data_IF_054412145371
#
_entry.id   IF_054412145371
#
_cell.length_a   1.000
_cell.length_b   1.000
_cell.length_c   1.000
_cell.angle_alpha   90.00
_cell.angle_beta   90.00
_cell.angle_gamma   90.00
#
_symmetry.space_group_name_H-M   'P 1'
#
loop_
_entity.id
_entity.type
_entity.pdbx_description
1 polymer ?
#
# COMPACT_ATOMS: atom_id res chain seq x y z
N UNK A 1 -60.97 -24.03 -26.68
CA UNK A 1 -62.20 -25.48 -26.39
C UNK A 1 -61.67 -26.10 -27.73
N UNK A 2 -61.35 -27.50 -28.27
CA UNK A 2 -60.69 -28.77 -27.04
C UNK A 2 -59.15 -29.05 -27.74
N UNK A 3 -58.95 -30.15 -27.31
CA UNK A 3 -58.86 -31.35 -26.68
C UNK A 3 -57.85 -32.41 -25.65
N UNK A 4 -57.99 -32.59 -24.35
CA UNK A 4 -56.86 -33.34 -23.92
C UNK A 4 -56.48 -34.41 -24.50
N UNK A 5 -55.16 -34.72 -23.95
CA UNK A 5 -55.49 -36.28 -23.31
C UNK A 5 -54.18 -37.14 -23.63
N UNK A 6 -53.35 -37.50 -22.82
CA UNK A 6 -52.78 -38.87 -22.74
C UNK A 6 -51.13 -38.70 -22.66
N UNK A 7 -51.29 -38.36 -20.99
CA UNK A 7 -50.44 -39.74 -20.47
C UNK A 7 -49.49 -40.80 -21.26
N UNK A 8 -48.02 -40.33 -20.98
CA UNK A 8 -47.12 -41.67 -21.26
C UNK A 8 -45.86 -41.36 -20.56
N UNK A 9 -45.50 -42.38 -19.15
CA UNK A 9 -44.81 -42.32 -18.58
C UNK A 9 -43.03 -42.91 -19.17
N UNK A 10 -42.20 -42.18 -19.25
CA UNK A 10 -40.63 -42.43 -19.94
C UNK A 10 -39.41 -41.97 -18.83
N UNK A 11 -39.52 -42.46 -17.80
CA UNK A 11 -38.77 -42.13 -17.06
C UNK A 11 -37.04 -42.42 -18.08
N UNK A 12 -36.12 -41.30 -18.15
CA UNK A 12 -35.24 -41.88 -19.40
C UNK A 12 -34.14 -40.50 -18.87
N UNK A 13 -32.78 -40.88 -18.07
CA UNK A 13 -31.38 -40.52 -18.07
C UNK A 13 -31.65 -39.29 -17.61
N UNK A 14 -31.47 -38.91 -16.35
CA UNK A 14 -30.27 -37.45 -15.46
C UNK A 14 -28.92 -37.71 -16.57
N UNK A 15 -28.60 -36.67 -17.15
CA UNK A 15 -27.28 -36.70 -17.34
C UNK A 15 -27.12 -36.11 -15.71
N UNK A 16 -26.04 -36.69 -15.24
CA UNK A 16 -24.71 -36.55 -13.91
C UNK A 16 -24.42 -35.26 -14.65
N UNK A 17 -25.13 -34.04 -13.94
CA UNK A 17 -24.67 -33.24 -13.97
C UNK A 17 -23.28 -32.92 -13.25
N UNK A 18 -22.26 -33.20 -14.07
CA UNK A 18 -20.36 -33.08 -12.91
C UNK A 18 -20.71 -31.70 -12.67
N UNK A 19 -20.73 -31.51 -11.78
CA UNK A 19 -19.79 -30.35 -10.85
C UNK A 19 -18.70 -30.35 -11.12
N UNK A 20 -17.74 -29.07 -12.02
CA UNK A 20 -17.14 -28.84 -12.09
C UNK A 20 -16.22 -28.52 -10.84
N UNK A 21 -15.75 -28.97 -10.62
CA UNK A 21 -14.54 -28.82 -9.33
C UNK A 21 -14.05 -27.55 -9.34
N UNK A 22 -14.18 -26.45 -8.61
CA UNK A 22 -13.55 -25.56 -8.59
C UNK A 22 -12.43 -25.61 -7.91
N UNK A 23 -11.06 -25.04 -8.43
CA UNK A 23 -10.06 -24.46 -7.82
C UNK A 23 -9.24 -25.19 -7.38
N UNK A 24 -8.13 -26.08 -7.67
CA UNK A 24 -7.08 -27.07 -7.50
C UNK A 24 -5.96 -26.45 -8.12
N UNK A 25 -6.06 -25.54 -8.91
CA UNK A 25 -5.33 -24.68 -9.89
C UNK A 25 -5.10 -23.29 -9.05
N UNK A 26 -5.98 -22.75 -8.66
CA UNK A 26 -5.60 -21.60 -8.03
C UNK A 26 -5.07 -21.37 -6.80
N UNK A 27 -4.98 -22.67 -5.89
CA UNK A 27 -4.78 -22.77 -4.41
C UNK A 27 -3.04 -23.07 -4.48
N UNK A 28 -3.06 -23.60 -6.07
CA UNK A 28 -1.51 -23.86 -5.75
C UNK A 28 -1.01 -23.13 -6.37
N UNK A 29 -1.74 -21.97 -7.72
CA UNK A 29 -0.86 -20.60 -8.08
C UNK A 29 -0.59 -19.93 -6.76
N UNK A 30 -1.49 -19.67 -6.15
CA UNK A 30 -1.38 -19.08 -4.56
C UNK A 30 -0.85 -19.42 -3.93
N UNK A 31 -0.16 -21.46 -3.77
CA UNK A 31 1.17 -21.44 -3.25
C UNK A 31 2.29 -21.53 -3.85
N UNK A 32 2.25 -21.09 -4.95
CA UNK A 32 3.59 -21.14 -6.03
C UNK A 32 4.26 -19.59 -5.30
N UNK A 33 3.65 -18.20 -5.14
CA UNK A 33 4.19 -17.40 -5.01
C UNK A 33 4.94 -17.19 -3.33
N UNK A 34 6.48 -17.21 -3.73
CA UNK A 34 7.84 -17.38 -2.99
C UNK A 34 7.23 -15.65 -2.03
N UNK A 35 6.33 -14.92 -2.55
CA UNK A 35 6.40 -13.73 -1.43
C UNK A 35 5.95 -13.69 -0.40
N UNK A 36 4.83 -14.97 -0.38
CA UNK A 36 4.37 -15.52 1.50
C UNK A 36 4.50 -16.95 1.64
N UNK A 37 5.03 -16.53 2.96
CA UNK A 37 4.85 -17.54 3.51
C UNK A 37 3.77 -18.98 3.77
N UNK A 38 3.85 -19.88 3.57
CA UNK A 38 2.86 -20.74 3.55
C UNK A 38 2.09 -21.04 4.41
N UNK A 39 0.75 -20.44 4.38
CA UNK A 39 -0.89 -20.38 5.35
C UNK A 39 -0.84 -19.27 5.68
N UNK A 40 0.40 -17.90 5.09
CA UNK A 40 -0.54 -16.55 5.63
C UNK A 40 -1.30 -15.88 4.95
N UNK A 41 -2.70 -16.48 4.93
CA UNK A 41 -3.97 -15.84 4.19
C UNK A 41 -3.98 -14.46 4.00
N UNK A 42 -3.74 -13.58 5.12
CA UNK A 42 -3.63 -12.16 5.01
C UNK A 42 -2.04 -11.65 4.62
N UNK A 43 -1.21 -12.47 4.49
CA UNK A 43 -0.11 -11.75 3.05
C UNK A 43 -0.65 -12.11 2.14
N UNK A 44 -1.35 -13.01 1.73
CA UNK A 44 -1.76 -13.61 0.55
C UNK A 44 -2.92 -12.39 -0.58
N UNK A 45 -3.62 -11.77 0.30
CA UNK A 45 -4.79 -11.07 0.24
C UNK A 45 -3.87 -9.36 0.70
N UNK A 46 -3.48 -9.11 1.65
CA UNK A 46 -2.58 -7.72 1.31
C UNK A 46 -1.67 -7.41 0.15
N UNK A 47 -0.90 -8.83 -0.31
CA UNK A 47 -0.41 -8.66 -1.96
C UNK A 47 -1.08 -8.11 -2.96
N UNK A 48 -1.99 -9.17 -3.17
CA UNK A 48 -3.10 -8.69 -4.26
C UNK A 48 -4.05 -7.55 -4.13
N UNK A 49 -4.31 -6.79 -3.12
CA UNK A 49 -4.28 -5.43 -2.82
C UNK A 49 -3.58 -4.58 -3.39
N UNK A 50 -2.12 -4.60 -2.46
CA UNK A 50 -1.41 -3.65 -3.18
C UNK A 50 -0.94 -3.46 -4.45
N UNK A 51 -0.65 -4.72 -5.21
CA UNK A 51 -0.69 -5.51 -6.46
C UNK A 51 -1.94 -4.65 -7.01
N UNK A 52 -3.08 -4.60 -6.97
CA UNK A 52 -4.07 -3.74 -7.95
C UNK A 52 -3.86 -2.29 -7.35
N UNK A 53 -3.37 -1.90 -6.66
CA UNK A 53 -2.67 -0.12 -6.73
C UNK A 53 -1.50 0.26 -7.50
N UNK A 54 -0.97 -0.76 -8.13
CA UNK A 54 0.24 -1.05 -8.76
C UNK A 54 1.69 -0.57 -7.89
N UNK A 55 1.47 -1.06 -6.53
CA UNK A 55 2.65 -0.84 -6.00
C UNK A 55 3.79 -1.92 -5.54
N UNK A 56 5.26 -1.86 -5.47
CA UNK A 56 6.16 -3.11 -5.49
C UNK A 56 6.31 -3.64 -4.24
N UNK A 57 5.20 -4.74 -3.82
CA UNK A 57 4.80 -5.27 -3.03
C UNK A 57 5.84 -5.84 -1.60
N UNK A 58 6.98 -5.98 -2.27
CA UNK A 58 8.06 -6.83 -1.38
C UNK A 58 8.68 -5.80 -0.58
N UNK A 59 9.09 -4.93 -0.53
CA UNK A 59 9.97 -3.80 0.17
C UNK A 59 9.11 -3.09 1.01
N UNK A 60 7.81 -3.12 0.67
CA UNK A 60 6.46 -2.82 1.28
C UNK A 60 5.91 -3.62 2.50
N UNK A 61 5.68 -5.15 2.05
CA UNK A 61 5.73 -6.16 2.62
C UNK A 61 6.50 -6.40 4.48
N UNK A 62 7.42 -5.80 3.86
CA UNK A 62 8.88 -5.79 5.17
C UNK A 62 8.41 -4.58 5.99
N UNK A 63 7.91 -3.55 5.82
CA UNK A 63 7.11 -2.39 6.82
C UNK A 63 5.92 -2.96 7.19
N UNK A 64 5.34 -4.13 6.46
CA UNK A 64 4.11 -4.27 7.13
C UNK A 64 2.46 -3.42 6.79
N UNK A 65 2.66 -2.67 5.39
CA UNK A 65 2.34 -1.24 5.03
C UNK A 65 1.47 -2.22 4.06
N UNK A 66 -0.10 -2.41 4.17
CA UNK A 66 -1.64 -2.76 3.72
C UNK A 66 -2.02 -1.88 3.04
N UNK A 67 -2.93 -2.03 1.93
CA UNK A 67 -3.64 -1.59 1.06
C UNK A 67 -4.64 -0.44 2.16
N UNK A 68 -5.52 -0.97 3.46
CA UNK A 68 -5.57 -0.08 4.27
C UNK A 68 -5.05 1.43 4.58
N UNK A 69 -3.90 1.15 4.60
CA UNK A 69 -3.24 2.04 5.09
C UNK A 69 -3.27 3.74 3.65
N UNK A 70 -3.15 2.74 2.81
CA UNK A 70 -3.28 4.13 1.62
C UNK A 70 -5.07 4.43 1.70
N UNK A 71 -5.37 4.09 1.79
CA UNK A 71 -6.82 4.65 2.25
C UNK A 71 -7.14 6.04 3.47
N UNK A 72 -6.24 5.57 4.16
CA UNK A 72 -6.17 6.09 5.84
C UNK A 72 -5.77 7.60 4.85
N UNK A 73 -6.57 9.11 4.76
CA UNK A 73 -6.14 10.45 4.97
C UNK A 73 -6.21 11.13 5.96
N UNK A 74 -6.46 10.60 7.04
CA UNK A 74 -6.68 11.25 8.37
C UNK A 74 -5.16 12.13 8.37
N UNK A 75 -4.10 11.69 7.48
CA UNK A 75 -2.64 12.37 8.05
C UNK A 75 -2.21 12.53 9.89
N UNK A 76 -2.67 11.86 10.25
CA UNK A 76 -2.18 11.77 11.60
C UNK A 76 -0.80 10.67 11.33
N UNK A 77 0.32 11.27 12.35
CA UNK A 77 0.95 10.63 12.56
C UNK A 77 1.64 8.96 12.99
N UNK A 78 0.19 9.06 13.87
CA UNK A 78 0.19 7.53 14.58
C UNK A 78 -1.11 6.46 13.40
N UNK A 79 -1.30 6.90 12.12
CA UNK A 79 -2.53 6.08 11.29
C UNK A 79 -1.44 6.28 10.00
N UNK A 80 -2.41 5.10 9.15
CA UNK A 80 -1.77 5.41 7.55
C UNK A 80 -0.15 4.61 7.39
N UNK A 81 0.25 5.09 6.40
CA UNK A 81 1.52 5.03 5.84
C UNK A 81 2.70 5.73 7.29
N UNK A 82 2.30 6.63 7.14
CA UNK A 82 3.18 7.26 8.46
C UNK A 82 3.13 6.94 9.55
N UNK A 83 1.68 6.55 10.07
CA UNK A 83 2.08 5.26 11.42
C UNK A 83 3.40 4.12 11.17
N UNK A 84 2.92 3.62 10.08
CA UNK A 84 3.90 2.50 9.90
C UNK A 84 5.30 2.62 10.00
N UNK A 85 6.08 3.90 9.24
CA UNK A 85 7.08 4.23 9.39
C UNK A 85 7.60 5.09 10.58
N UNK A 86 6.50 5.36 11.41
CA UNK A 86 6.71 6.37 12.74
C UNK A 86 7.81 5.07 13.71
N UNK A 87 7.89 4.05 13.35
CA UNK A 87 8.55 3.23 14.52
C UNK A 87 10.12 3.34 14.16
N UNK A 88 10.27 3.93 12.85
CA UNK A 88 11.93 4.41 12.89
C UNK A 88 12.69 5.46 13.09
N UNK A 89 11.58 6.55 13.62
CA UNK A 89 11.94 7.74 13.66
C UNK A 89 10.95 8.25 14.65
N UNK A 90 10.17 7.79 16.14
CA UNK A 90 9.73 8.21 16.35
C UNK A 90 9.75 10.13 16.76
N UNK A 91 11.03 10.49 17.36
CA UNK A 91 10.89 11.74 18.06
C UNK A 91 11.12 12.24 16.42
N UNK A 92 11.24 11.79 15.50
CA UNK A 92 11.26 12.68 14.23
C UNK A 92 9.62 13.43 14.09
N UNK A 93 8.58 12.32 14.25
CA UNK A 93 7.07 13.00 14.17
C UNK A 93 6.77 13.41 15.37
N UNK A 94 7.23 13.32 17.00
CA UNK A 94 6.30 14.17 17.68
C UNK A 94 7.04 15.11 17.44
N UNK A 95 8.64 15.59 17.43
CA UNK A 95 8.56 16.99 17.06
C UNK A 95 8.22 17.95 15.71
N UNK A 96 8.04 17.09 15.33
CA UNK A 96 7.19 17.80 13.78
C UNK A 96 5.81 17.10 13.11
N UNK A 97 4.52 17.23 14.23
CA UNK A 97 3.41 16.66 13.57
C UNK A 97 2.70 17.26 12.43
N UNK A 98 3.05 18.73 12.06
CA UNK A 98 2.26 19.46 11.22
C UNK A 98 2.43 18.82 9.54
N UNK A 99 3.85 17.93 10.07
CA UNK A 99 4.50 17.11 8.08
C UNK A 99 3.77 15.70 8.10
N UNK A 100 3.53 15.10 8.93
CA UNK A 100 2.60 14.13 9.11
C UNK A 100 1.39 13.85 8.00
N UNK A 101 0.24 15.13 7.83
CA UNK A 101 -0.69 14.68 7.01
C UNK A 101 0.08 15.14 5.41
N UNK A 102 0.61 16.04 5.07
CA UNK A 102 1.30 16.31 4.04
C UNK A 102 2.06 14.71 3.47
N UNK A 103 2.60 14.48 4.66
CA UNK A 103 3.65 12.99 4.54
C UNK A 103 2.86 11.59 3.93
N UNK A 104 1.48 11.83 4.65
CA UNK A 104 0.71 10.63 4.28
C UNK A 104 0.41 10.77 3.01
N UNK A 105 0.44 11.96 2.22
CA UNK A 105 0.05 11.90 1.17
C UNK A 105 0.83 11.92 -0.11
N UNK A 106 2.48 12.57 0.04
CA UNK A 106 3.27 12.32 -0.61
C UNK A 106 3.51 10.77 -0.45
N UNK A 107 3.56 9.86 0.50
CA UNK A 107 3.49 8.29 0.57
C UNK A 107 2.66 7.63 0.18
N UNK A 108 1.60 8.53 -0.29
CA UNK A 108 0.39 7.70 -0.92
C UNK A 108 0.31 8.11 -2.53
N UNK A 109 1.21 8.90 -2.96
CA UNK A 109 1.56 9.60 -3.78
C UNK A 109 2.46 8.42 -4.67
N UNK A 110 3.63 8.79 -3.98
CA UNK A 110 4.62 8.03 -4.16
C UNK A 110 4.44 6.04 -4.51
N UNK A 111 3.31 5.93 -3.89
CA UNK A 111 3.53 4.19 -3.80
C UNK A 111 2.40 3.86 -5.68
N UNK A 112 1.05 5.10 -5.10
CA UNK A 112 -0.02 4.80 -6.43
C UNK A 112 0.23 5.71 -7.59
N UNK A 113 0.90 6.82 -7.90
CA UNK A 113 1.26 7.74 -9.06
C UNK A 113 2.18 7.90 -9.57
N UNK A 114 3.67 6.52 -9.54
CA UNK A 114 4.56 6.83 -9.89
C UNK A 114 5.74 7.59 -9.41
N UNK A 115 5.75 7.06 -7.99
CA UNK A 115 7.01 7.09 -7.36
C UNK A 115 7.43 8.85 -7.52
N UNK A 116 8.64 9.17 -7.22
CA UNK A 116 9.40 10.14 -6.52
C UNK A 116 8.72 11.61 -7.06
N UNK A 117 8.44 11.18 -8.40
CA UNK A 117 7.78 12.37 -9.30
C UNK A 117 6.20 13.38 -9.08
N UNK A 118 5.54 11.98 -8.11
CA UNK A 118 4.12 12.12 -7.82
C UNK A 118 4.24 12.87 -6.29
N UNK A 119 5.11 12.54 -5.98
CA UNK A 119 5.66 12.86 -4.64
C UNK A 119 6.07 14.36 -4.38
N UNK A 120 6.65 14.67 -5.44
CA UNK A 120 7.63 15.83 -5.18
C UNK A 120 6.92 16.71 -5.49
N UNK A 121 5.84 17.07 -6.18
CA UNK A 121 4.57 18.23 -5.93
C UNK A 121 3.75 18.20 -4.31
N UNK A 122 3.57 17.40 -4.07
CA UNK A 122 2.80 17.51 -2.83
C UNK A 122 3.75 18.24 -1.74
N UNK A 123 5.02 17.38 -1.22
CA UNK A 123 6.07 18.03 -0.07
C UNK A 123 6.67 19.86 -0.86
N UNK A 124 6.24 19.86 -2.38
CA UNK A 124 6.53 21.02 -2.64
C UNK A 124 6.38 22.29 -1.97
N UNK A 125 4.72 21.80 -2.60
CA UNK A 125 3.28 22.64 -2.36
C UNK A 125 3.33 23.03 -0.30
N UNK A 126 4.28 22.13 0.45
CA UNK A 126 3.91 21.57 2.18
C UNK A 126 5.14 22.00 2.24
N UNK A 127 5.71 22.48 1.54
CA UNK A 127 7.25 22.61 1.93
C UNK A 127 7.95 23.33 3.74
N UNK A 128 6.85 23.99 4.36
CA UNK A 128 6.93 24.73 5.50
C UNK A 128 6.88 23.66 6.50
N UNK A 129 6.38 22.30 6.78
CA UNK A 129 5.67 21.58 7.34
C UNK A 129 6.71 20.40 7.31
N UNK A 130 7.32 20.25 6.20
CA UNK A 130 8.53 19.30 6.12
C UNK A 130 9.79 20.26 6.41
N UNK A 131 9.45 21.79 6.62
CA UNK A 131 10.98 22.17 7.15
C UNK A 131 11.31 22.23 8.61
N UNK A 132 10.54 21.49 9.41
CA UNK A 132 10.85 21.30 10.65
C UNK A 132 11.86 19.85 10.78
N UNK A 133 11.42 19.24 10.09
CA UNK A 133 12.65 17.88 10.10
C UNK A 133 14.11 18.22 9.36
N UNK A 134 14.08 19.66 9.18
CA UNK A 134 15.06 19.66 8.20
C UNK A 134 15.82 20.78 9.30
N UNK A 135 15.31 21.03 10.24
CA UNK A 135 16.39 21.99 11.32
C UNK A 135 16.90 21.27 12.48
N UNK A 136 18.35 22.02 12.08
CA UNK A 136 19.46 21.05 13.33
C UNK A 136 18.97 20.58 14.22
N UNK A 137 18.18 20.84 14.78
CA UNK A 137 17.47 20.58 16.06
C UNK A 137 16.64 18.73 16.30
N UNK A 138 16.04 18.78 15.20
CA UNK A 138 15.27 17.45 14.86
C UNK A 138 15.52 16.86 13.26
N UNK A 139 16.75 17.42 12.63
CA UNK A 139 17.42 16.63 11.33
C UNK A 139 18.24 15.35 12.13
N UNK A 140 18.92 15.31 13.37
CA UNK A 140 19.15 14.23 13.45
C UNK A 140 18.10 12.90 13.96
N UNK A 141 17.07 13.22 14.62
CA UNK A 141 15.93 12.04 14.94
C UNK A 141 14.93 11.89 13.35
N UNK A 142 15.40 12.72 12.45
CA UNK A 142 14.66 12.56 11.19
C UNK A 142 15.43 11.37 10.30
N UNK A 143 17.04 11.74 10.28
CA UNK A 143 18.16 10.61 9.65
C UNK A 143 17.42 9.17 9.12
N UNK A 144 16.66 8.56 10.52
CA UNK A 144 16.55 7.35 10.02
C UNK A 144 15.73 7.02 8.83
N UNK A 145 14.67 7.73 9.03
CA UNK A 145 13.88 7.46 7.77
C UNK A 145 14.19 8.36 6.47
N UNK A 146 15.15 9.36 6.71
CA UNK A 146 15.78 9.96 5.15
C UNK A 146 16.49 8.73 4.49
N UNK A 147 17.67 8.09 5.24
CA UNK A 147 17.97 6.85 5.15
C UNK A 147 16.71 5.47 4.42
N UNK A 148 16.11 5.60 5.38
CA UNK A 148 15.21 4.19 4.68
C UNK A 148 14.26 4.81 3.24
N UNK A 149 14.24 6.26 3.30
CA UNK A 149 13.45 6.58 1.91
C UNK A 149 15.19 6.35 0.71
N UNK A 150 16.59 6.38 0.88
CA UNK A 150 17.11 6.24 0.19
C UNK A 150 17.22 5.05 -0.41
N UNK A 151 16.98 4.07 0.75
CA UNK A 151 16.79 2.28 0.27
C UNK A 151 15.63 2.50 -0.85
N UNK A 152 14.47 3.24 -0.79
CA UNK A 152 13.60 3.02 -1.76
C UNK A 152 13.66 3.86 -3.13
N UNK A 153 15.30 4.16 -2.93
CA UNK A 153 15.87 5.10 -4.37
C UNK A 153 15.73 6.45 -4.24
N UNK A 154 14.57 6.92 -3.19
CA UNK A 154 14.50 8.12 -2.55
C UNK A 154 14.94 9.07 -2.49
N UNK A 155 15.95 10.01 -2.48
CA UNK A 155 17.24 11.04 -1.93
C UNK A 155 15.79 12.26 -1.52
N UNK A 156 15.77 12.16 -0.19
CA UNK A 156 14.71 13.04 0.58
C UNK A 156 16.04 14.14 1.17
N UNK A 157 15.56 15.50 0.76
CA UNK A 157 16.28 16.92 0.88
C UNK A 157 16.54 16.62 2.48
N UNK A 158 17.98 16.99 3.04
CA UNK A 158 18.04 16.82 4.16
C UNK A 158 18.97 18.08 4.97
N UNK A 159 18.26 19.36 4.33
CA UNK A 159 18.61 20.40 4.58
C UNK A 159 17.44 21.96 3.98
N UNK A 160 17.75 22.94 4.21
CA UNK A 160 16.49 23.77 3.31
C UNK A 160 17.19 24.11 2.51
N UNK A 161 18.35 24.45 2.28
CA UNK A 161 18.74 24.92 0.92
C UNK A 161 18.33 23.65 -0.29
N UNK A 162 19.00 22.20 0.10
CA UNK A 162 18.03 21.41 -0.71
C UNK A 162 16.78 21.10 -1.08
N UNK A 163 16.23 21.36 0.00
CA UNK A 163 14.90 21.32 -0.39
C UNK A 163 14.31 22.59 -1.27
N UNK A 164 14.68 23.23 -1.35
CA UNK A 164 14.86 24.33 -2.34
C UNK A 164 14.69 24.02 -3.38
N UNK A 165 16.00 23.47 -3.68
CA UNK A 165 16.22 23.28 -5.28
C UNK A 165 15.72 21.84 -5.54
N UNK A 166 15.48 21.34 -4.59
CA UNK A 166 14.68 20.16 -4.90
C UNK A 166 13.36 19.92 -5.68
N UNK A 167 12.76 21.25 -5.41
CA UNK A 167 11.55 21.67 -5.23
C UNK A 167 10.97 22.87 -6.63
N UNK A 168 12.40 23.54 -7.43
CA UNK A 168 12.71 24.21 -8.51
C UNK A 168 12.47 23.41 -9.49
#
# INVERSE_FOLDING_TARGET
>A
FPAMARLTFLLLVLPALALAEPTADVATALATDDQCASGDAECALNALQLHSVGVNATELSALGIKATDLEDSSGSCDSGLVGKIRGMAPECFHGCPQACPSLQNALVAYLTRGGVSAARPIICAAKRDYGCALTSKHLLDCRPLIRKAAGFGVHLPSSWHSLNSWCR
#
